data_IF_075339765735
#
_entry.id   IF_075339765735
#
_cell.length_a   1.000
_cell.length_b   1.000
_cell.length_c   1.000
_cell.angle_alpha   90.00
_cell.angle_beta   90.00
_cell.angle_gamma   90.00
#
_symmetry.space_group_name_H-M   'P 1'
#
loop_
_entity.id
_entity.type
_entity.pdbx_description
1 polymer ?
#
# COMPACT_ATOMS: atom_id res chain seq x y z
N UNK A 1 7.09 -0.76 -6.31
CA UNK A 1 5.89 -1.88 -5.42
C UNK A 1 4.76 -1.19 -6.11
N UNK A 2 3.77 -1.71 -7.02
CA UNK A 2 2.65 -1.04 -7.63
C UNK A 2 1.55 -1.24 -6.41
N UNK A 3 0.53 -0.13 -6.53
CA UNK A 3 -0.64 -0.27 -5.51
C UNK A 3 -1.60 -1.12 -5.55
N UNK A 4 -1.29 -2.30 -6.82
CA UNK A 4 -1.99 -3.48 -7.13
C UNK A 4 -1.90 -4.65 -5.89
N UNK A 5 -0.36 -4.63 -5.67
CA UNK A 5 0.55 -5.54 -5.13
C UNK A 5 0.67 -5.56 -3.60
N UNK A 6 -0.27 -4.39 -2.79
CA UNK A 6 0.19 -3.99 -1.63
C UNK A 6 -1.01 -4.94 -1.16
N UNK A 7 -1.13 -5.72 -0.02
CA UNK A 7 -2.44 -6.30 0.70
C UNK A 7 -2.75 -5.76 1.63
N UNK A 8 -3.97 -5.41 2.16
CA UNK A 8 -4.47 -4.97 3.30
C UNK A 8 -5.06 -5.75 4.16
N UNK A 9 -4.16 -5.93 5.29
CA UNK A 9 -4.51 -7.01 6.43
C UNK A 9 -5.12 -6.52 7.81
N UNK A 10 -5.55 -7.38 7.99
CA UNK A 10 -5.95 -7.32 9.75
C UNK A 10 -4.97 -7.14 10.71
N UNK A 11 -5.17 -6.34 11.90
CA UNK A 11 -4.08 -5.82 12.34
C UNK A 11 -3.81 -7.78 13.36
N UNK A 12 -1.78 -7.45 12.85
CA UNK A 12 -1.14 -8.59 13.41
C UNK A 12 -1.35 -10.06 12.78
N UNK A 13 -2.07 -9.96 11.33
CA UNK A 13 -2.27 -11.11 10.56
C UNK A 13 -0.77 -11.55 10.03
N UNK A 14 0.13 -10.61 9.68
CA UNK A 14 0.92 -10.36 8.96
C UNK A 14 2.41 -9.77 9.34
N UNK A 15 3.60 -10.41 9.62
CA UNK A 15 4.81 -9.56 9.65
C UNK A 15 5.73 -9.92 8.69
N UNK A 16 6.48 -9.10 8.75
CA UNK A 16 6.29 -6.83 8.87
C UNK A 16 5.10 -6.24 8.15
N UNK A 17 4.32 -5.40 9.12
CA UNK A 17 3.56 -5.19 8.20
C UNK A 17 3.38 -3.53 8.59
N UNK A 18 3.28 -2.77 7.70
CA UNK A 18 2.95 -1.27 7.84
C UNK A 18 1.73 -1.20 8.25
N UNK A 19 1.99 -0.14 9.37
CA UNK A 19 0.99 0.76 9.93
C UNK A 19 0.35 1.83 9.51
N UNK A 20 -0.91 2.08 9.16
CA UNK A 20 -0.88 3.57 8.75
C UNK A 20 -2.47 4.15 8.77
N UNK A 21 -3.00 5.10 8.79
CA UNK A 21 -4.42 5.69 8.76
C UNK A 21 -5.09 5.92 7.51
N UNK A 22 -6.12 5.70 7.39
CA UNK A 22 -6.86 5.74 5.53
C UNK A 22 -7.05 7.53 5.86
N UNK A 23 -6.47 8.06 4.73
CA UNK A 23 -6.75 9.60 4.12
C UNK A 23 -8.09 9.76 3.30
N UNK A 24 -8.27 8.69 2.02
CA UNK A 24 -8.97 9.16 1.20
C UNK A 24 -9.29 7.54 0.63
N UNK A 25 -10.31 7.33 0.57
CA UNK A 25 -11.26 6.69 -0.52
C UNK A 25 -12.52 7.04 -2.11
N UNK A 26 -10.96 6.15 -2.78
CA UNK A 26 -11.58 6.80 -4.48
C UNK A 26 -12.48 5.97 -4.92
N UNK A 27 -13.73 5.33 -4.76
CA UNK A 27 -14.85 4.63 -5.45
C UNK A 27 -14.31 4.99 -7.26
N UNK A 28 -13.79 3.71 -7.87
CA UNK A 28 -13.62 3.37 -9.59
C UNK A 28 -14.08 2.98 -10.36
N UNK A 29 -15.53 3.11 -10.10
CA UNK A 29 -16.45 1.90 -10.75
C UNK A 29 -15.80 0.11 -10.00
N UNK A 30 -15.60 -0.81 -10.66
CA UNK A 30 -14.89 -2.02 -10.33
C UNK A 30 -14.21 -1.96 -9.28
N UNK A 31 -13.23 -0.95 -9.04
CA UNK A 31 -11.95 -0.67 -8.38
C UNK A 31 -12.45 0.45 -7.47
N UNK A 32 -11.15 0.79 -6.18
CA UNK A 32 -11.50 1.28 -5.45
C UNK A 32 -9.70 1.96 -5.35
N UNK A 33 -9.81 3.16 -5.31
CA UNK A 33 -8.06 3.51 -4.34
C UNK A 33 -8.18 4.09 -3.40
N UNK A 34 -7.36 3.27 -2.29
CA UNK A 34 -7.16 3.95 -0.76
C UNK A 34 -5.50 4.48 -0.85
N UNK A 35 -6.04 5.71 -0.04
CA UNK A 35 -4.97 6.35 0.18
C UNK A 35 -4.50 6.03 1.50
N UNK A 36 -3.46 5.50 2.18
CA UNK A 36 -2.98 5.27 3.26
C UNK A 36 -1.97 6.62 3.60
N UNK A 37 -1.71 6.91 4.82
CA UNK A 37 -0.85 7.87 5.49
C UNK A 37 -0.04 7.13 6.43
N UNK A 38 1.04 7.13 6.14
CA UNK A 38 2.03 6.32 7.08
C UNK A 38 3.35 7.36 7.05
N UNK A 39 3.20 7.98 8.59
CA UNK A 39 4.18 8.74 8.81
C UNK A 39 3.92 10.26 8.02
N UNK A 40 4.98 10.71 6.98
CA UNK A 40 4.86 12.06 6.15
C UNK A 40 4.29 11.74 4.83
N UNK A 41 4.19 10.39 4.21
CA UNK A 41 4.23 9.44 3.28
C UNK A 41 2.70 8.98 3.12
N UNK A 42 2.29 8.81 1.80
CA UNK A 42 0.74 8.83 0.86
C UNK A 42 0.82 7.43 0.26
N UNK A 43 0.71 6.72 0.73
CA UNK A 43 0.93 4.88 0.14
C UNK A 43 -0.46 4.67 -0.90
N UNK A 44 -0.44 4.83 -1.95
CA UNK A 44 -1.74 4.01 -2.43
C UNK A 44 -2.46 2.84 -2.87
N UNK A 45 -3.15 2.12 -2.57
CA UNK A 45 -3.66 0.72 -2.54
C UNK A 45 -4.82 0.96 -3.43
N UNK A 46 -4.58 0.04 -4.16
CA UNK A 46 -5.97 -0.62 -5.35
C UNK A 46 -6.90 -1.49 -4.04
N UNK A 47 -7.88 -1.34 -4.51
CA UNK A 47 -8.82 -2.08 -3.85
C UNK A 47 -10.34 -2.91 -4.50
N UNK A 48 -10.91 -3.80 -4.09
CA UNK A 48 -12.37 -4.11 -4.93
C UNK A 48 -13.07 -2.76 -4.41
N UNK A 49 -13.59 -2.60 -5.62
CA UNK A 49 -15.02 -0.89 -4.96
C UNK A 49 -15.84 -1.43 -3.69
N UNK A 50 -16.25 -2.47 -3.16
CA UNK A 50 -16.75 -2.73 -2.56
C UNK A 50 -15.65 -2.73 -0.66
N UNK A 51 -14.78 -2.12 -0.97
CA UNK A 51 -14.33 -1.25 0.49
C UNK A 51 -14.47 -0.16 1.33
N UNK A 52 -15.88 -0.14 0.72
CA UNK A 52 -16.66 1.32 1.39
C UNK A 52 -16.88 0.81 2.88
N UNK A 53 -16.49 0.14 3.38
CA UNK A 53 -16.67 -0.19 4.93
C UNK A 53 -15.50 0.45 5.75
N UNK A 54 -14.08 0.67 5.20
CA UNK A 54 -13.58 1.36 5.81
C UNK A 54 -13.74 3.15 6.26
N UNK A 55 -13.35 3.67 7.06
CA UNK A 55 -13.46 5.24 7.46
C UNK A 55 -12.34 6.06 7.16
N UNK A 56 -12.23 7.07 6.74
CA UNK A 56 -11.18 7.72 7.23
C UNK A 56 -10.92 8.37 8.83
N UNK A 57 -9.56 8.40 8.31
CA UNK A 57 -8.95 8.47 10.15
C UNK A 57 -8.52 7.04 10.59
N UNK A 58 -9.49 5.67 9.96
CA UNK A 58 -9.42 4.19 10.11
C UNK A 58 -7.80 3.74 10.52
N UNK A 59 -7.63 2.83 11.23
CA UNK A 59 -5.80 2.38 10.83
C UNK A 59 -6.25 1.05 10.35
N UNK A 60 -4.91 1.27 9.39
CA UNK A 60 -4.96 -0.45 8.62
C UNK A 60 -3.48 -0.74 8.58
N UNK A 61 -3.49 -1.99 8.24
CA UNK A 61 -2.16 -2.78 8.06
C UNK A 61 -1.74 -3.01 6.92
N UNK A 62 -0.77 -2.47 6.14
CA UNK A 62 -0.52 -2.71 4.94
C UNK A 62 0.54 -3.73 4.85
N UNK A 63 0.96 -5.01 4.12
CA UNK A 63 1.88 -5.93 3.87
C UNK A 63 2.22 -5.89 2.62
N UNK A 64 3.53 -5.90 2.58
CA UNK A 64 4.39 -5.53 1.15
C UNK A 64 4.93 -7.21 0.65
N UNK A 65 5.00 -8.09 -0.24
CA UNK A 65 5.60 -9.03 -0.64
C UNK A 65 7.05 -8.58 -1.22
N UNK A 66 7.91 -9.24 -0.35
CA UNK A 66 9.36 -8.54 -1.33
C UNK A 66 9.60 -9.22 -2.62
N UNK A 67 8.61 -10.28 -3.56
CA UNK A 67 8.89 -10.60 -4.31
C UNK A 67 8.07 -9.69 -5.54
N UNK A 68 7.47 -8.43 -4.84
CA UNK A 68 6.52 -7.70 -5.63
C UNK A 68 7.39 -6.61 -5.26
N UNK A 69 8.48 -6.37 -4.74
CA UNK A 69 9.30 -5.60 -4.41
C UNK A 69 10.19 -4.69 -4.84
N UNK A 70 10.17 -3.08 -5.55
CA UNK A 70 11.44 -2.95 -6.30
C UNK A 70 12.14 -1.76 -5.25
N UNK A 71 13.37 -1.96 -5.37
CA UNK A 71 14.34 -0.90 -4.94
C UNK A 71 15.21 -0.45 -5.68
N UNK A 72 15.48 0.90 -5.25
CA UNK A 72 15.95 1.97 -6.29
C UNK A 72 16.83 2.52 -5.77
N UNK A 73 18.41 2.67 -6.44
CA UNK A 73 19.27 3.77 -5.99
C UNK A 73 18.99 5.11 -5.99
N UNK A 74 19.41 5.70 -4.82
CA UNK A 74 18.76 6.88 -4.91
C UNK A 74 19.60 8.21 -5.44
N UNK A 75 20.72 7.58 -6.26
CA UNK A 75 21.57 8.76 -6.67
C UNK A 75 21.33 8.74 -8.38
N UNK A 76 21.83 6.98 -8.63
CA UNK A 76 21.21 6.73 -10.08
C UNK A 76 19.92 6.84 -10.50
N UNK A 77 19.07 6.04 -9.82
CA UNK A 77 18.08 5.83 -9.97
C UNK A 77 17.63 4.13 -10.87
N UNK A 78 19.09 3.61 -10.53
CA UNK A 78 18.73 2.32 -11.16
C UNK A 78 18.27 1.35 -10.31
N UNK A 79 17.56 0.45 -11.36
CA UNK A 79 17.23 -1.16 -10.09
C UNK A 79 18.23 -1.59 -9.83
N UNK A 80 18.56 -1.80 -7.93
CA UNK A 80 19.38 -2.61 -7.34
C UNK A 80 18.65 -4.16 -7.27
N UNK A 81 17.85 -4.19 -7.07
CA UNK A 81 17.61 -6.07 -7.19
C UNK A 81 17.52 -6.67 -8.34
N UNK A 82 17.70 -6.09 -9.51
CA UNK A 82 17.65 -6.56 -10.88
C UNK A 82 19.13 -6.47 -11.66
N UNK A 83 20.39 -5.96 -10.56
CA UNK A 83 21.80 -6.10 -11.24
C UNK A 83 22.17 -7.41 -10.86
N UNK A 84 22.22 -7.96 -11.77
CA UNK A 84 22.81 -9.00 -12.03
C UNK A 84 24.20 -8.63 -13.04
#
# INVERSE_FOLDING_TARGET
IHPSDINLVGAGEHKPALRGEIYVYEPLGIKGALSVKVNKRIIRVQTPARYEQRKVGEKIDLYFKETDTHLFDSKSGLNILFMR
#
